data_IF_501509403032
#
_entry.id   IF_501509403032
#
_cell.length_a   1.000
_cell.length_b   1.000
_cell.length_c   1.000
_cell.angle_alpha   90.00
_cell.angle_beta   90.00
_cell.angle_gamma   90.00
#
_symmetry.space_group_name_H-M   'P 1'
#
loop_
_entity.id
_entity.type
_entity.pdbx_description
1 polymer ?
2 non-polymer ?
3 non-polymer ?
4 water ?
#
# COMPACT_ATOMS: atom_id res chain seq x y z
N UNK A 11 -11.31 2.25 18.10
CA UNK A 11 -10.83 0.89 18.33
C UNK A 11 -9.31 0.81 18.34
N UNK A 12 -8.68 1.31 17.28
CA UNK A 12 -7.22 1.33 17.21
C UNK A 12 -6.72 2.48 18.07
N UNK A 13 -7.56 3.49 18.23
CA UNK A 13 -7.27 4.57 19.14
C UNK A 13 -7.19 4.06 20.57
N UNK A 14 -8.13 3.19 20.94
CA UNK A 14 -8.19 2.62 22.28
C UNK A 14 -6.98 1.75 22.57
N UNK A 15 -6.52 1.04 21.55
CA UNK A 15 -5.38 0.15 21.68
C UNK A 15 -4.09 0.97 21.77
N UNK A 16 -3.97 1.97 20.91
CA UNK A 16 -2.74 2.75 20.79
C UNK A 16 -2.44 3.58 22.03
N UNK A 17 -3.45 3.80 22.86
CA UNK A 17 -3.27 4.54 24.11
C UNK A 17 -2.29 3.84 25.04
N UNK A 18 -1.99 2.58 24.74
CA UNK A 18 -1.06 1.79 25.53
C UNK A 18 0.25 1.50 24.83
N UNK A 19 0.42 2.07 23.63
CA UNK A 19 1.62 1.84 22.84
C UNK A 19 2.40 3.13 22.64
N UNK A 20 3.59 3.21 23.24
CA UNK A 20 4.39 4.43 23.16
C UNK A 20 5.44 4.37 22.06
N UNK A 21 5.62 3.19 21.46
CA UNK A 21 6.64 3.03 20.41
C UNK A 21 6.23 2.02 19.36
N UNK A 22 6.84 2.11 18.18
CA UNK A 22 6.55 1.14 17.12
C UNK A 22 7.13 -0.22 17.50
N UNK A 23 8.16 -0.23 18.34
CA UNK A 23 8.72 -1.49 18.83
C UNK A 23 7.65 -2.31 19.52
N UNK A 24 6.82 -1.63 20.31
CA UNK A 24 5.74 -2.31 21.02
C UNK A 24 4.72 -2.88 20.03
N UNK A 25 4.44 -2.13 18.96
CA UNK A 25 3.51 -2.60 17.92
C UNK A 25 4.10 -3.82 17.22
N UNK A 26 5.38 -3.76 16.85
CA UNK A 26 6.07 -4.92 16.26
C UNK A 26 6.03 -6.14 17.17
N UNK A 27 6.33 -5.94 18.44
CA UNK A 27 6.31 -7.05 19.37
C UNK A 27 4.89 -7.62 19.52
N UNK A 28 3.89 -6.75 19.46
CA UNK A 28 2.49 -7.18 19.58
C UNK A 28 2.07 -8.03 18.38
N UNK A 29 2.47 -7.59 17.19
CA UNK A 29 2.20 -8.34 15.97
C UNK A 29 2.81 -9.74 16.06
N UNK A 30 3.98 -9.82 16.69
CA UNK A 30 4.68 -11.07 16.85
C UNK A 30 3.93 -12.01 17.78
N UNK A 31 3.51 -11.48 18.92
CA UNK A 31 2.72 -12.25 19.88
C UNK A 31 1.35 -12.62 19.30
N UNK A 32 0.88 -11.85 18.32
CA UNK A 32 -0.41 -12.11 17.69
C UNK A 32 -0.30 -13.17 16.60
N UNK A 33 0.90 -13.64 16.33
CA UNK A 33 1.08 -14.77 15.45
C UNK A 33 1.79 -14.49 14.14
N UNK A 34 2.17 -13.24 13.91
CA UNK A 34 2.88 -12.92 12.67
C UNK A 34 4.28 -13.50 12.71
N UNK A 35 4.67 -14.14 11.61
CA UNK A 35 5.97 -14.77 11.50
C UNK A 35 6.73 -14.13 10.35
N UNK A 36 7.47 -14.92 9.58
CA UNK A 36 8.20 -14.36 8.43
C UNK A 36 7.19 -13.66 7.52
N UNK A 37 7.45 -12.39 7.23
CA UNK A 37 6.50 -11.57 6.49
C UNK A 37 7.25 -10.62 5.58
N UNK A 38 6.82 -10.55 4.32
CA UNK A 38 7.50 -9.72 3.36
C UNK A 38 6.65 -8.50 3.03
N UNK A 39 7.30 -7.46 2.52
CA UNK A 39 6.65 -6.17 2.27
C UNK A 39 6.85 -5.71 0.83
N UNK A 40 5.76 -5.33 0.18
CA UNK A 40 5.79 -4.75 -1.15
C UNK A 40 5.17 -3.36 -1.03
N UNK A 41 5.81 -2.37 -1.65
CA UNK A 41 5.31 -1.00 -1.58
C UNK A 41 4.97 -0.52 -2.99
N UNK A 42 3.82 0.14 -3.12
CA UNK A 42 3.41 0.75 -4.37
C UNK A 42 3.09 2.21 -4.11
N UNK A 43 3.68 3.11 -4.91
CA UNK A 43 3.50 4.54 -4.70
C UNK A 43 2.76 5.19 -5.86
N UNK A 44 1.70 5.91 -5.49
CA UNK A 44 0.85 6.69 -6.38
C UNK A 44 1.57 7.95 -6.84
N UNK A 45 1.78 8.06 -8.15
CA UNK A 45 2.41 9.24 -8.73
C UNK A 45 1.46 9.97 -9.69
N UNK A 46 0.17 10.00 -9.34
CA UNK A 46 -0.81 10.69 -10.17
C UNK A 46 -0.75 12.21 -9.94
N UNK A 47 -1.27 12.96 -10.89
CA UNK A 47 -1.16 14.41 -10.89
C UNK A 47 -1.98 15.05 -9.78
N UNK A 48 -3.05 14.39 -9.35
CA UNK A 48 -3.87 14.93 -8.27
C UNK A 48 -3.05 15.19 -6.99
N UNK A 49 -1.90 14.53 -6.84
CA UNK A 49 -1.02 14.82 -5.71
C UNK A 49 -0.63 16.30 -5.62
N UNK A 50 -0.75 17.00 -6.75
CA UNK A 50 -0.44 18.43 -6.77
C UNK A 50 -1.46 19.25 -5.98
N UNK A 51 -2.70 18.77 -5.88
CA UNK A 51 -3.71 19.60 -5.24
C UNK A 51 -4.42 18.98 -4.01
N UNK A 52 -4.19 17.70 -3.76
CA UNK A 52 -4.84 17.05 -2.62
C UNK A 52 -4.14 17.37 -1.29
N UNK A 53 -3.08 18.16 -1.36
CA UNK A 53 -2.43 18.63 -0.15
C UNK A 53 -2.92 19.99 0.34
N UNK A 54 -4.04 20.45 -0.21
CA UNK A 54 -4.58 21.79 0.09
C UNK A 54 -4.79 22.02 1.59
N UNK A 55 -5.44 21.07 2.26
CA UNK A 55 -5.67 21.21 3.70
C UNK A 55 -4.66 20.42 4.53
N UNK A 56 -4.31 19.22 4.07
CA UNK A 56 -3.48 18.30 4.84
C UNK A 56 -1.98 18.55 4.75
N UNK A 57 -1.56 19.38 3.80
CA UNK A 57 -0.14 19.57 3.58
C UNK A 57 0.21 20.98 3.10
N UNK A 58 -0.54 21.97 3.58
CA UNK A 58 -0.18 23.37 3.39
C UNK A 58 -0.12 23.82 1.92
N UNK A 59 -1.07 23.32 1.13
CA UNK A 59 -1.19 23.65 -0.30
C UNK A 59 0.03 23.21 -1.13
N UNK A 60 0.92 22.42 -0.53
CA UNK A 60 2.04 21.84 -1.25
C UNK A 60 1.63 20.55 -1.96
N UNK A 61 2.44 20.14 -2.92
CA UNK A 61 2.29 18.83 -3.53
C UNK A 61 2.60 17.76 -2.49
N UNK A 62 1.84 16.66 -2.52
CA UNK A 62 2.10 15.59 -1.56
C UNK A 62 3.45 14.92 -1.82
N UNK A 63 4.02 15.12 -3.01
CA UNK A 63 5.35 14.61 -3.30
C UNK A 63 6.44 15.68 -3.19
N UNK A 64 6.14 16.76 -2.47
CA UNK A 64 7.11 17.82 -2.24
C UNK A 64 8.31 17.30 -1.46
N UNK A 65 9.51 17.56 -1.95
CA UNK A 65 10.71 17.15 -1.24
C UNK A 65 11.37 18.33 -0.51
N UNK A 66 11.75 18.10 0.74
CA UNK A 66 12.35 19.12 1.59
C UNK A 66 13.08 18.46 2.76
N UNK A 67 13.32 19.21 3.82
CA UNK A 67 13.98 18.67 5.00
C UNK A 67 13.01 18.04 6.00
N UNK A 68 11.72 18.15 5.72
CA UNK A 68 10.73 17.40 6.48
C UNK A 68 10.02 16.40 5.57
N UNK A 69 9.77 15.19 6.09
CA UNK A 69 9.13 14.17 5.25
C UNK A 69 7.70 14.53 4.80
N UNK A 70 7.37 14.24 3.55
CA UNK A 70 6.01 14.44 3.04
C UNK A 70 5.15 13.24 3.47
N UNK A 71 3.84 13.26 3.18
CA UNK A 71 3.08 12.13 3.76
C UNK A 71 3.48 10.76 3.25
N UNK A 72 3.97 10.65 2.01
CA UNK A 72 4.44 9.38 1.49
C UNK A 72 5.63 8.89 2.30
N UNK A 73 6.61 9.77 2.53
CA UNK A 73 7.80 9.39 3.28
C UNK A 73 7.45 9.00 4.71
N UNK A 74 6.54 9.73 5.31
CA UNK A 74 6.12 9.42 6.68
C UNK A 74 5.48 8.04 6.79
N UNK A 75 4.56 7.74 5.89
CA UNK A 75 3.85 6.44 5.91
C UNK A 75 4.83 5.30 5.69
N UNK A 76 5.71 5.46 4.71
CA UNK A 76 6.72 4.46 4.43
C UNK A 76 7.56 4.20 5.66
N UNK A 77 7.94 5.27 6.36
CA UNK A 77 8.80 5.15 7.53
C UNK A 77 8.11 4.35 8.64
N UNK A 78 6.87 4.69 8.93
CA UNK A 78 6.16 4.04 10.02
C UNK A 78 5.90 2.56 9.73
N UNK A 79 5.37 2.27 8.54
CA UNK A 79 5.12 0.89 8.15
C UNK A 79 6.43 0.10 8.06
N UNK A 80 7.42 0.68 7.41
CA UNK A 80 8.73 0.05 7.29
C UNK A 80 9.36 -0.29 8.61
N UNK A 81 9.37 0.67 9.53
CA UNK A 81 9.98 0.44 10.84
C UNK A 81 9.23 -0.69 11.55
N UNK A 82 7.92 -0.73 11.40
CA UNK A 82 7.11 -1.68 12.15
C UNK A 82 7.25 -3.11 11.63
N UNK A 83 7.34 -3.27 10.30
CA UNK A 83 7.38 -4.60 9.69
C UNK A 83 8.81 -5.15 9.51
N UNK A 84 9.81 -4.31 9.76
CA UNK A 84 11.20 -4.70 9.54
C UNK A 84 11.60 -5.98 10.26
N UNK A 85 11.13 -6.14 11.49
CA UNK A 85 11.49 -7.30 12.33
C UNK A 85 11.07 -8.63 11.73
N UNK A 86 10.07 -8.60 10.86
CA UNK A 86 9.53 -9.83 10.30
C UNK A 86 10.12 -10.16 8.94
N UNK A 87 10.92 -9.23 8.43
CA UNK A 87 11.47 -9.31 7.08
C UNK A 87 12.84 -9.96 7.10
N UNK A 88 12.89 -11.25 6.77
CA UNK A 88 14.12 -12.01 6.90
C UNK A 88 15.20 -11.58 5.92
N UNK A 89 14.86 -11.33 4.65
CA UNK A 89 15.90 -10.93 3.69
C UNK A 89 16.02 -9.41 3.57
N UNK A 90 15.16 -8.68 4.27
CA UNK A 90 15.10 -7.22 4.21
C UNK A 90 14.86 -6.64 2.80
N UNK A 91 14.39 -7.47 1.88
CA UNK A 91 14.21 -7.01 0.50
C UNK A 91 12.78 -6.55 0.23
N UNK A 92 12.62 -5.32 -0.24
CA UNK A 92 11.29 -4.74 -0.45
C UNK A 92 11.12 -4.41 -1.92
N UNK A 93 10.32 -5.22 -2.63
CA UNK A 93 9.94 -4.81 -3.99
C UNK A 93 9.19 -3.49 -3.91
N UNK A 94 9.55 -2.50 -4.71
CA UNK A 94 8.91 -1.21 -4.62
C UNK A 94 8.60 -0.72 -6.03
N UNK A 95 7.37 -0.25 -6.23
CA UNK A 95 6.90 0.16 -7.55
C UNK A 95 6.19 1.50 -7.52
N UNK A 96 6.24 2.22 -8.64
CA UNK A 96 5.48 3.44 -8.82
C UNK A 96 4.40 3.20 -9.87
N UNK A 97 3.31 3.96 -9.77
CA UNK A 97 2.26 3.90 -10.78
C UNK A 97 1.57 5.25 -10.87
N UNK A 98 0.98 5.53 -12.03
CA UNK A 98 0.16 6.71 -12.18
C UNK A 98 0.91 7.88 -12.80
N UNK A 99 2.22 7.76 -12.94
CA UNK A 99 3.01 8.72 -13.72
C UNK A 99 2.80 8.51 -15.21
N UNK A 100 3.47 9.33 -16.02
CA UNK A 100 3.22 9.30 -17.45
C UNK A 100 3.74 8.02 -18.11
N UNK A 101 4.70 7.32 -17.50
CA UNK A 101 5.21 6.10 -18.12
C UNK A 101 4.30 4.90 -17.88
N UNK A 102 3.38 5.00 -16.94
CA UNK A 102 2.55 3.85 -16.55
C UNK A 102 1.04 4.07 -16.64
N UNK A 103 0.61 5.33 -16.47
CA UNK A 103 -0.81 5.67 -16.38
C UNK A 103 -1.56 4.69 -15.47
N UNK A 104 -2.66 4.12 -15.93
CA UNK A 104 -3.39 3.15 -15.14
C UNK A 104 -3.16 1.72 -15.65
N UNK A 105 -2.08 1.53 -16.40
CA UNK A 105 -1.89 0.29 -17.14
C UNK A 105 -0.75 -0.59 -16.59
N UNK A 106 0.23 0.05 -15.98
CA UNK A 106 1.49 -0.61 -15.61
C UNK A 106 1.98 -0.15 -14.25
N UNK A 107 3.05 -0.78 -13.78
CA UNK A 107 3.85 -0.20 -12.69
C UNK A 107 5.29 -0.11 -13.20
N UNK A 108 6.11 0.73 -12.57
CA UNK A 108 7.54 0.71 -12.84
C UNK A 108 8.26 0.30 -11.56
N UNK A 109 9.36 -0.42 -11.71
CA UNK A 109 10.17 -0.79 -10.55
C UNK A 109 11.06 0.38 -10.14
N UNK A 110 11.28 0.57 -8.84
CA UNK A 110 12.15 1.66 -8.39
C UNK A 110 13.58 1.49 -8.92
N UNK A 111 13.98 0.24 -9.15
CA UNK A 111 15.27 -0.03 -9.79
C UNK A 111 15.08 -0.83 -11.07
N UNK A 112 15.96 -0.61 -12.04
CA UNK A 112 15.88 -1.36 -13.30
C UNK A 112 15.96 -2.87 -13.07
N UNK A 113 15.45 -3.63 -14.03
CA UNK A 113 15.45 -5.08 -13.98
C UNK A 113 14.65 -5.59 -12.78
N UNK A 114 13.75 -4.76 -12.28
CA UNK A 114 12.88 -5.13 -11.18
C UNK A 114 13.59 -5.42 -9.86
N UNK A 115 14.82 -4.93 -9.71
CA UNK A 115 15.58 -5.20 -8.50
C UNK A 115 14.90 -4.61 -7.26
N UNK A 116 14.92 -5.36 -6.16
CA UNK A 116 14.24 -4.93 -4.94
C UNK A 116 15.10 -3.96 -4.11
N UNK A 117 14.44 -3.10 -3.34
CA UNK A 117 15.16 -2.23 -2.41
C UNK A 117 15.64 -3.02 -1.19
N UNK A 118 16.78 -2.61 -0.67
CA UNK A 118 17.37 -3.25 0.51
C UNK A 118 16.99 -2.45 1.75
N UNK A 119 15.85 -2.79 2.35
CA UNK A 119 15.37 -2.10 3.54
C UNK A 119 14.56 -0.86 3.24
N UNK A 120 13.70 -0.46 4.17
CA UNK A 120 12.86 0.71 3.92
C UNK A 120 13.68 1.99 3.79
N UNK A 121 14.89 2.01 4.38
CA UNK A 121 15.74 3.18 4.25
C UNK A 121 16.10 3.41 2.78
N UNK A 122 16.37 2.32 2.05
CA UNK A 122 16.69 2.44 0.65
C UNK A 122 15.45 2.80 -0.18
N UNK A 123 14.29 2.28 0.22
CA UNK A 123 13.04 2.72 -0.38
C UNK A 123 12.89 4.24 -0.32
N UNK A 124 13.13 4.81 0.86
CA UNK A 124 12.97 6.25 1.06
C UNK A 124 13.99 7.03 0.23
N UNK A 125 15.23 6.58 0.25
CA UNK A 125 16.31 7.26 -0.48
C UNK A 125 16.05 7.26 -1.98
N UNK A 126 15.76 6.08 -2.50
CA UNK A 126 15.48 5.92 -3.92
C UNK A 126 14.22 6.69 -4.33
N UNK A 127 13.21 6.74 -3.47
CA UNK A 127 12.02 7.54 -3.76
C UNK A 127 12.40 9.01 -4.01
N UNK A 128 13.29 9.55 -3.20
CA UNK A 128 13.69 10.94 -3.35
C UNK A 128 14.44 11.19 -4.66
N UNK A 129 15.19 10.20 -5.11
CA UNK A 129 15.90 10.27 -6.39
C UNK A 129 14.93 10.28 -7.58
N UNK A 130 13.88 9.49 -7.46
CA UNK A 130 12.99 9.26 -8.59
C UNK A 130 12.01 10.42 -8.77
N UNK A 131 11.49 10.93 -7.65
CA UNK A 131 10.41 11.91 -7.65
C UNK A 131 10.63 13.11 -8.59
N UNK A 132 11.82 13.74 -8.56
CA UNK A 132 12.01 14.92 -9.41
C UNK A 132 12.03 14.62 -10.91
N UNK A 133 12.18 13.35 -11.28
CA UNK A 133 12.26 13.00 -12.69
C UNK A 133 10.93 12.55 -13.27
N UNK A 134 9.91 12.43 -12.43
CA UNK A 134 8.63 11.93 -12.90
C UNK A 134 7.72 13.01 -13.46
N UNK A 135 6.90 12.60 -14.43
CA UNK A 135 5.76 13.40 -14.87
C UNK A 135 4.50 12.76 -14.32
N UNK A 136 3.85 13.44 -13.38
CA UNK A 136 2.65 12.89 -12.75
C UNK A 136 1.50 12.86 -13.73
N UNK A 137 0.73 11.77 -13.70
CA UNK A 137 -0.35 11.62 -14.67
C UNK A 137 -1.59 10.97 -14.05
N UNK A 138 -2.08 9.92 -14.70
CA UNK A 138 -3.30 9.25 -14.26
C UNK A 138 -3.79 8.36 -15.38
N UNK A 139 -5.03 7.85 -15.25
CA UNK A 139 -5.93 8.02 -14.11
C UNK A 139 -5.54 7.02 -13.03
N UNK A 140 -6.40 6.78 -12.05
CA UNK A 140 -6.06 5.93 -10.92
C UNK A 140 -6.67 4.52 -11.00
N UNK A 141 -5.79 3.52 -11.04
CA UNK A 141 -6.19 2.12 -10.87
C UNK A 141 -5.20 1.45 -9.95
N UNK A 142 -5.66 0.53 -9.11
CA UNK A 142 -4.73 -0.25 -8.30
C UNK A 142 -4.55 -1.66 -8.83
N UNK A 143 -5.15 -1.96 -9.97
CA UNK A 143 -5.01 -3.28 -10.56
C UNK A 143 -3.56 -3.59 -10.96
N UNK A 144 -2.85 -2.65 -11.61
CA UNK A 144 -1.46 -3.03 -11.93
C UNK A 144 -0.62 -3.34 -10.70
N UNK A 145 -0.71 -2.53 -9.65
CA UNK A 145 0.14 -2.75 -8.49
C UNK A 145 -0.29 -4.02 -7.77
N UNK A 146 -1.60 -4.28 -7.69
CA UNK A 146 -2.02 -5.52 -7.02
C UNK A 146 -1.59 -6.74 -7.84
N UNK A 147 -1.71 -6.66 -9.16
CA UNK A 147 -1.27 -7.75 -10.02
C UNK A 147 0.23 -7.96 -9.91
N UNK A 148 0.99 -6.87 -9.77
CA UNK A 148 2.44 -6.99 -9.59
C UNK A 148 2.75 -7.76 -8.32
N UNK A 149 2.09 -7.37 -7.22
CA UNK A 149 2.24 -8.08 -5.94
C UNK A 149 1.90 -9.55 -6.08
N UNK A 150 0.80 -9.86 -6.78
CA UNK A 150 0.45 -11.26 -7.03
C UNK A 150 1.58 -12.03 -7.69
N UNK A 151 2.19 -11.43 -8.71
CA UNK A 151 3.27 -12.05 -9.45
C UNK A 151 4.47 -12.31 -8.54
N UNK A 152 4.80 -11.34 -7.70
CA UNK A 152 5.90 -11.51 -6.76
C UNK A 152 5.60 -12.61 -5.77
N UNK A 153 4.38 -12.65 -5.24
CA UNK A 153 4.03 -13.70 -4.29
C UNK A 153 4.17 -15.07 -4.96
N UNK A 154 3.65 -15.18 -6.17
CA UNK A 154 3.73 -16.46 -6.87
C UNK A 154 5.19 -16.87 -7.13
N UNK A 155 6.01 -15.94 -7.59
CA UNK A 155 7.41 -16.24 -7.89
C UNK A 155 8.20 -16.62 -6.64
N UNK A 156 7.70 -16.21 -5.47
CA UNK A 156 8.39 -16.54 -4.21
C UNK A 156 7.98 -17.90 -3.68
N UNK A 157 7.15 -18.62 -4.44
CA UNK A 157 6.52 -19.87 -4.02
C UNK A 157 5.61 -19.69 -2.82
N UNK A 158 4.80 -18.64 -2.85
CA UNK A 158 3.73 -18.48 -1.87
C UNK A 158 4.19 -18.06 -0.50
N UNK A 159 5.29 -17.31 -0.42
CA UNK A 159 5.65 -16.74 0.87
C UNK A 159 4.74 -15.55 1.14
N UNK A 160 4.44 -15.32 2.41
CA UNK A 160 3.45 -14.32 2.80
C UNK A 160 3.96 -12.91 2.57
N UNK A 161 3.15 -12.10 1.87
CA UNK A 161 3.50 -10.72 1.59
C UNK A 161 2.40 -9.78 2.05
N UNK A 162 2.80 -8.59 2.47
CA UNK A 162 1.89 -7.48 2.71
C UNK A 162 2.16 -6.44 1.65
N UNK A 163 1.17 -6.13 0.82
CA UNK A 163 1.29 -5.06 -0.15
C UNK A 163 0.77 -3.78 0.48
N UNK A 164 1.60 -2.75 0.55
CA UNK A 164 1.16 -1.46 1.04
C UNK A 164 1.12 -0.50 -0.13
N UNK A 165 -0.08 -0.07 -0.48
CA UNK A 165 -0.33 0.93 -1.52
C UNK A 165 -0.55 2.25 -0.84
N UNK A 166 0.24 3.25 -1.20
CA UNK A 166 0.04 4.58 -0.64
C UNK A 166 -0.45 5.50 -1.76
N UNK A 167 -1.64 6.07 -1.59
CA UNK A 167 -2.29 6.79 -2.69
C UNK A 167 -3.01 8.02 -2.16
N UNK A 168 -3.31 8.97 -3.06
CA UNK A 168 -4.00 10.19 -2.65
C UNK A 168 -5.39 10.30 -3.25
N UNK A 169 -5.89 9.21 -3.82
CA UNK A 169 -7.23 9.25 -4.36
C UNK A 169 -7.73 7.87 -4.67
N UNK A 170 -9.05 7.67 -4.55
CA UNK A 170 -9.66 6.39 -4.87
C UNK A 170 -9.55 6.12 -6.37
N UNK A 171 -9.68 4.85 -6.74
CA UNK A 171 -9.81 4.42 -8.12
C UNK A 171 -10.78 5.31 -8.89
N UNK A 172 -10.41 5.65 -10.12
CA UNK A 172 -11.21 6.54 -10.97
C UNK A 172 -12.59 5.94 -11.21
N UNK A 173 -13.64 6.75 -11.02
CA UNK A 173 -15.02 6.30 -11.20
C UNK A 173 -15.52 6.56 -12.61
N UNK A 174 -16.65 5.98 -12.97
CA UNK A 174 -17.26 6.25 -14.27
C UNK A 174 -17.91 7.65 -14.27
N UNK A 175 -17.91 8.30 -15.43
CA UNK A 175 -18.67 9.55 -15.55
C UNK A 175 -20.15 9.27 -15.30
N UNK A 176 -20.58 8.04 -15.63
CA UNK A 176 -21.97 7.65 -15.46
C UNK A 176 -22.15 6.80 -14.20
N UNK A 177 -21.37 7.12 -13.18
CA UNK A 177 -21.44 6.39 -11.91
C UNK A 177 -22.83 6.53 -11.27
N UNK A 178 -23.50 7.66 -11.51
CA UNK A 178 -24.82 7.88 -10.89
C UNK A 178 -25.85 6.90 -11.42
N UNK A 179 -25.54 6.21 -12.52
CA UNK A 179 -26.46 5.23 -13.07
C UNK A 179 -25.98 3.80 -12.88
N UNK A 180 -25.04 3.63 -11.94
CA UNK A 180 -24.61 2.31 -11.53
C UNK A 180 -23.48 1.71 -12.33
N UNK A 181 -22.93 2.48 -13.26
CA UNK A 181 -21.90 1.97 -14.14
C UNK A 181 -20.51 2.01 -13.50
N UNK A 182 -19.73 0.95 -13.70
CA UNK A 182 -18.37 0.88 -13.19
C UNK A 182 -17.37 1.31 -14.24
N UNK A 183 -16.26 1.89 -13.81
CA UNK A 183 -15.16 2.21 -14.71
C UNK A 183 -14.31 0.96 -14.92
N UNK A 184 -13.51 0.91 -16.00
CA UNK A 184 -12.59 -0.22 -16.15
C UNK A 184 -11.62 -0.26 -14.98
N UNK A 185 -11.24 0.91 -14.47
CA UNK A 185 -10.32 1.01 -13.35
C UNK A 185 -10.92 0.33 -12.12
N UNK A 186 -12.19 0.61 -11.84
CA UNK A 186 -12.88 -0.04 -10.72
C UNK A 186 -13.01 -1.53 -10.93
N UNK A 187 -13.47 -1.91 -12.13
CA UNK A 187 -13.63 -3.30 -12.50
C UNK A 187 -12.35 -4.11 -12.31
N UNK A 188 -11.26 -3.62 -12.86
CA UNK A 188 -9.99 -4.36 -12.79
C UNK A 188 -9.43 -4.35 -11.39
N UNK A 189 -9.62 -3.26 -10.67
CA UNK A 189 -9.09 -3.16 -9.31
C UNK A 189 -9.81 -4.11 -8.37
N UNK A 190 -11.14 -4.13 -8.43
CA UNK A 190 -11.91 -5.04 -7.60
C UNK A 190 -11.60 -6.51 -7.96
N UNK A 191 -11.54 -6.79 -9.26
CA UNK A 191 -11.18 -8.13 -9.73
C UNK A 191 -9.83 -8.56 -9.18
N UNK A 192 -8.86 -7.63 -9.17
CA UNK A 192 -7.52 -7.92 -8.65
C UNK A 192 -7.55 -8.25 -7.16
N UNK A 193 -8.30 -7.47 -6.39
CA UNK A 193 -8.45 -7.72 -4.96
C UNK A 193 -9.02 -9.11 -4.72
N UNK A 194 -10.08 -9.46 -5.46
CA UNK A 194 -10.68 -10.79 -5.30
C UNK A 194 -9.67 -11.88 -5.67
N UNK A 195 -8.98 -11.72 -6.79
CA UNK A 195 -8.07 -12.76 -7.28
C UNK A 195 -6.85 -12.88 -6.36
N UNK A 196 -6.44 -11.76 -5.78
CA UNK A 196 -5.32 -11.77 -4.84
C UNK A 196 -5.64 -12.64 -3.61
N UNK A 197 -6.91 -12.85 -3.30
CA UNK A 197 -7.26 -13.66 -2.13
C UNK A 197 -7.03 -15.15 -2.37
N UNK A 198 -6.59 -15.51 -3.56
CA UNK A 198 -6.19 -16.90 -3.84
C UNK A 198 -4.70 -17.12 -3.53
N UNK A 199 -4.06 -16.07 -3.00
CA UNK A 199 -2.62 -16.07 -2.66
C UNK A 199 -2.42 -15.65 -1.20
N UNK A 200 -1.26 -15.99 -0.62
CA UNK A 200 -0.95 -15.52 0.73
C UNK A 200 -0.45 -14.07 0.69
N UNK A 201 -1.41 -13.18 0.51
CA UNK A 201 -1.13 -11.77 0.25
C UNK A 201 -2.19 -10.92 0.97
N UNK A 202 -1.73 -9.97 1.79
CA UNK A 202 -2.61 -8.97 2.39
C UNK A 202 -2.43 -7.65 1.68
N UNK A 203 -3.51 -6.89 1.51
CA UNK A 203 -3.43 -5.61 0.80
C UNK A 203 -3.84 -4.50 1.75
N UNK A 204 -2.98 -3.50 1.92
CA UNK A 204 -3.34 -2.36 2.73
C UNK A 204 -3.27 -1.11 1.87
N UNK A 205 -4.40 -0.42 1.72
CA UNK A 205 -4.43 0.85 0.99
C UNK A 205 -4.35 2.00 1.98
N UNK A 206 -3.26 2.76 1.90
CA UNK A 206 -3.01 3.87 2.81
C UNK A 206 -3.39 5.17 2.09
N UNK A 207 -4.42 5.84 2.58
CA UNK A 207 -4.83 7.10 1.98
C UNK A 207 -4.12 8.30 2.59
N UNK A 208 -3.45 9.08 1.76
CA UNK A 208 -2.83 10.32 2.20
C UNK A 208 -3.54 11.49 1.53
N UNK A 209 -3.32 12.69 2.05
CA UNK A 209 -3.91 13.88 1.45
C UNK A 209 -5.36 14.12 1.86
N UNK A 210 -5.99 15.11 1.23
CA UNK A 210 -7.33 15.57 1.60
C UNK A 210 -8.46 14.63 1.22
N UNK A 211 -8.18 13.72 0.29
CA UNK A 211 -9.21 12.83 -0.21
C UNK A 211 -9.90 13.43 -1.42
N UNK A 212 -11.23 13.25 -1.53
CA UNK A 212 -12.13 12.64 -0.54
C UNK A 212 -11.95 11.13 -0.37
N UNK A 213 -12.10 10.66 0.87
CA UNK A 213 -11.99 9.24 1.18
C UNK A 213 -13.30 8.69 1.76
N UNK A 214 -14.40 9.41 1.58
CA UNK A 214 -15.65 9.07 2.26
C UNK A 214 -16.35 7.90 1.60
N UNK A 215 -15.82 7.45 0.46
CA UNK A 215 -16.43 6.37 -0.31
C UNK A 215 -15.76 5.01 -0.02
N UNK A 216 -14.74 5.01 0.83
CA UNK A 216 -13.95 3.79 1.03
C UNK A 216 -14.65 2.72 1.84
N UNK A 217 -15.44 3.11 2.83
CA UNK A 217 -16.20 2.11 3.58
C UNK A 217 -17.14 1.36 2.65
N UNK A 218 -17.82 2.11 1.80
CA UNK A 218 -18.72 1.51 0.82
C UNK A 218 -17.96 0.63 -0.17
N UNK A 219 -16.82 1.11 -0.66
CA UNK A 219 -15.96 0.32 -1.54
C UNK A 219 -15.64 -1.01 -0.90
N UNK A 220 -15.25 -0.95 0.37
CA UNK A 220 -14.85 -2.16 1.07
C UNK A 220 -16.06 -3.11 1.16
N UNK A 221 -17.19 -2.57 1.60
CA UNK A 221 -18.42 -3.35 1.75
C UNK A 221 -18.87 -4.02 0.45
N UNK A 222 -18.51 -3.44 -0.68
CA UNK A 222 -18.96 -3.95 -1.97
C UNK A 222 -17.98 -4.89 -2.66
N UNK A 223 -16.79 -5.10 -2.09
CA UNK A 223 -15.90 -6.12 -2.63
C UNK A 223 -16.59 -7.49 -2.53
N UNK A 224 -16.60 -8.26 -3.63
CA UNK A 224 -17.19 -9.59 -3.69
C UNK A 224 -16.59 -10.54 -2.66
N UNK A 225 -17.34 -11.59 -2.36
CA UNK A 225 -16.95 -12.56 -1.35
C UNK A 225 -15.63 -13.24 -1.72
N UNK A 226 -14.80 -13.42 -0.69
CA UNK A 226 -13.46 -13.98 -0.81
C UNK A 226 -13.27 -15.00 0.31
N UNK A 227 -12.33 -15.92 0.12
CA UNK A 227 -12.04 -16.93 1.15
C UNK A 227 -11.51 -16.32 2.44
N UNK A 228 -10.78 -15.19 2.33
CA UNK A 228 -10.49 -14.41 3.52
C UNK A 228 -10.50 -12.93 3.17
N UNK A 229 -10.75 -12.09 4.17
CA UNK A 229 -10.75 -10.64 3.96
C UNK A 229 -9.31 -10.18 3.87
N UNK A 230 -8.88 -9.87 2.66
CA UNK A 230 -7.48 -9.59 2.38
C UNK A 230 -7.21 -8.12 2.11
N UNK A 231 -8.18 -7.26 2.40
CA UNK A 231 -8.06 -5.83 2.08
C UNK A 231 -8.36 -4.92 3.27
N UNK A 232 -7.53 -3.91 3.48
CA UNK A 232 -7.81 -2.89 4.49
C UNK A 232 -7.55 -1.50 3.93
N UNK A 233 -8.43 -0.56 4.21
CA UNK A 233 -8.12 0.85 3.94
C UNK A 233 -7.81 1.57 5.24
N UNK A 234 -6.76 2.38 5.23
CA UNK A 234 -6.44 3.18 6.40
C UNK A 234 -6.21 4.63 5.99
N UNK A 235 -6.86 5.56 6.68
CA UNK A 235 -6.74 6.97 6.37
C UNK A 235 -5.63 7.59 7.21
N UNK A 236 -4.46 7.75 6.59
CA UNK A 236 -3.27 8.31 7.25
C UNK A 236 -3.53 9.74 7.69
N UNK A 237 -4.11 10.54 6.80
CA UNK A 237 -4.34 11.96 7.07
C UNK A 237 -5.21 12.16 8.29
N UNK A 238 -6.35 11.48 8.33
CA UNK A 238 -7.26 11.59 9.47
C UNK A 238 -6.60 11.20 10.79
N UNK A 239 -5.74 10.18 10.79
CA UNK A 239 -5.10 9.77 12.03
C UNK A 239 -4.05 10.79 12.43
N UNK A 240 -3.24 11.22 11.47
CA UNK A 240 -2.12 12.10 11.78
C UNK A 240 -2.58 13.53 12.04
N UNK A 241 -3.84 13.82 11.73
CA UNK A 241 -4.39 15.16 11.93
C UNK A 241 -5.00 15.31 13.34
N UNK A 242 -4.89 14.28 14.16
CA UNK A 242 -5.41 14.34 15.51
C UNK A 242 -4.49 15.15 16.41
N UNK A 243 -5.08 15.80 17.42
CA UNK A 243 -4.29 16.65 18.29
C UNK A 243 -3.75 15.91 19.50
N UNK A 244 -2.89 14.93 19.25
CA UNK A 244 -2.18 14.23 20.31
C UNK A 244 -0.72 13.99 19.92
N UNK A 245 0.05 13.39 20.82
CA UNK A 245 1.49 13.28 20.63
C UNK A 245 1.86 12.52 19.38
N UNK A 246 2.97 12.92 18.77
CA UNK A 246 3.52 12.28 17.57
C UNK A 246 3.67 10.78 17.72
N UNK A 247 4.23 10.34 18.84
CA UNK A 247 4.50 8.92 19.05
C UNK A 247 3.21 8.12 18.98
N UNK A 248 2.14 8.68 19.52
CA UNK A 248 0.90 7.93 19.58
C UNK A 248 0.03 8.11 18.33
N UNK A 249 0.32 9.13 17.52
CA UNK A 249 -0.32 9.18 16.19
C UNK A 249 0.35 8.11 15.34
N UNK A 250 1.67 7.96 15.48
CA UNK A 250 2.41 6.95 14.73
C UNK A 250 2.01 5.52 15.10
N UNK A 251 1.85 5.25 16.40
CA UNK A 251 1.47 3.90 16.80
C UNK A 251 0.02 3.63 16.40
N UNK A 252 -0.83 4.67 16.45
CA UNK A 252 -2.22 4.48 16.04
C UNK A 252 -2.27 4.13 14.57
N UNK A 253 -1.50 4.85 13.75
CA UNK A 253 -1.47 4.56 12.33
C UNK A 253 -0.91 3.16 12.06
N UNK A 254 0.20 2.81 12.73
CA UNK A 254 0.78 1.48 12.54
C UNK A 254 -0.22 0.38 12.89
N UNK A 255 -0.89 0.50 14.03
CA UNK A 255 -1.91 -0.47 14.43
C UNK A 255 -3.11 -0.49 13.47
N UNK A 256 -3.59 0.68 13.08
CA UNK A 256 -4.73 0.76 12.16
C UNK A 256 -4.41 0.09 10.82
N UNK A 257 -3.17 0.20 10.38
CA UNK A 257 -2.78 -0.41 9.11
C UNK A 257 -2.48 -1.91 9.24
N UNK A 258 -1.97 -2.35 10.39
CA UNK A 258 -1.37 -3.68 10.48
C UNK A 258 -1.97 -4.64 11.52
N UNK A 259 -2.91 -4.17 12.33
CA UNK A 259 -3.47 -5.00 13.40
C UNK A 259 -4.12 -6.27 12.84
N UNK A 260 -4.70 -6.15 11.65
CA UNK A 260 -5.42 -7.25 11.00
C UNK A 260 -4.51 -8.13 10.15
N UNK A 261 -3.24 -7.77 10.06
CA UNK A 261 -2.30 -8.61 9.30
C UNK A 261 -2.08 -10.00 9.94
N UNK A 262 -1.83 -10.09 11.26
CA UNK A 262 -1.66 -11.46 11.79
C UNK A 262 -2.88 -12.41 11.60
N UNK A 263 -4.13 -11.93 11.81
CA UNK A 263 -5.28 -12.78 11.49
C UNK A 263 -5.33 -13.22 10.03
N UNK A 264 -5.00 -12.31 9.12
CA UNK A 264 -5.00 -12.62 7.71
C UNK A 264 -3.92 -13.66 7.40
N UNK A 265 -2.75 -13.47 7.98
CA UNK A 265 -1.66 -14.44 7.83
C UNK A 265 -2.12 -15.84 8.27
N UNK A 266 -2.77 -15.90 9.43
CA UNK A 266 -3.27 -17.16 9.96
C UNK A 266 -4.30 -17.74 9.00
N UNK A 267 -5.11 -16.90 8.38
CA UNK A 267 -6.07 -17.38 7.39
C UNK A 267 -5.39 -18.04 6.19
N UNK A 268 -4.26 -17.48 5.72
CA UNK A 268 -3.57 -18.06 4.56
C UNK A 268 -3.01 -19.44 4.89
N UNK A 269 -2.74 -19.67 6.16
CA UNK A 269 -2.28 -21.00 6.59
C UNK A 269 -3.48 -21.95 6.65
N UNK A 270 -4.58 -21.52 7.27
CA UNK A 270 -5.77 -22.37 7.36
C UNK A 270 -6.31 -22.79 5.99
N UNK A 271 -6.20 -21.91 4.99
CA UNK A 271 -6.69 -22.18 3.65
C UNK A 271 -5.63 -22.90 2.81
N UNK A 272 -4.51 -23.23 3.44
CA UNK A 272 -3.33 -23.80 2.79
C UNK A 272 -2.88 -23.03 1.56
N UNK A 273 -2.88 -21.70 1.66
CA UNK A 273 -2.34 -20.88 0.60
C UNK A 273 -0.84 -20.67 0.77
N UNK A 274 -0.38 -20.69 2.01
CA UNK A 274 1.02 -20.34 2.32
C UNK A 274 1.99 -21.39 1.76
N UNK A 275 2.99 -20.93 1.04
CA UNK A 275 4.07 -21.79 0.59
C UNK A 275 3.82 -22.54 -0.71
N UNK A 276 2.67 -22.32 -1.33
CA UNK A 276 2.36 -23.03 -2.56
C UNK A 276 2.17 -22.06 -3.72
N UNK A 277 2.38 -22.57 -4.93
CA UNK A 277 2.11 -21.82 -6.14
C UNK A 277 0.67 -22.05 -6.56
N UNK A 278 0.02 -20.96 -6.94
CA UNK A 278 -1.37 -21.00 -7.32
C UNK A 278 -1.50 -21.57 -8.73
N UNK A 279 -0.57 -21.19 -9.59
CA UNK A 279 -0.52 -21.70 -10.95
C UNK A 279 -1.33 -20.90 -11.96
N UNK A 280 -2.25 -20.07 -11.48
CA UNK A 280 -3.14 -19.30 -12.35
C UNK A 280 -2.84 -17.81 -12.31
N UNK A 281 -1.59 -17.44 -12.08
CA UNK A 281 -1.22 -16.03 -11.91
C UNK A 281 -0.41 -15.50 -13.09
N UNK A 282 -1.02 -14.65 -13.93
CA UNK A 282 -0.29 -14.07 -15.06
C UNK A 282 0.96 -13.32 -14.59
N UNK A 283 2.08 -13.45 -15.29
CA UNK A 283 3.29 -12.74 -14.88
C UNK A 283 3.31 -11.30 -15.37
N UNK A 284 3.03 -10.37 -14.47
CA UNK A 284 3.17 -8.95 -14.82
C UNK A 284 4.64 -8.56 -14.79
N UNK A 285 5.03 -7.78 -15.79
CA UNK A 285 6.40 -7.27 -15.90
C UNK A 285 6.43 -5.80 -15.56
N UNK A 286 7.26 -5.40 -14.58
CA UNK A 286 7.36 -3.97 -14.25
C UNK A 286 8.19 -3.21 -15.29
N UNK A 287 7.78 -2.00 -15.63
CA UNK A 287 8.60 -1.17 -16.49
C UNK A 287 9.82 -0.69 -15.73
N UNK A 288 10.87 -0.29 -16.46
CA UNK A 288 12.00 0.33 -15.77
C UNK A 288 11.62 1.70 -15.21
N UNK A 289 12.32 2.15 -14.17
CA UNK A 289 12.06 3.50 -13.65
C UNK A 289 12.34 4.51 -14.76
N UNK A 290 11.43 5.47 -14.96
CA UNK A 290 11.55 6.43 -16.07
C UNK A 290 12.49 7.57 -15.68
N UNK A 291 13.74 7.23 -15.42
CA UNK A 291 14.72 8.19 -14.93
C UNK A 291 16.03 8.12 -15.71
N UNK A 292 16.87 9.14 -15.55
CA UNK A 292 18.22 9.15 -16.12
C UNK A 292 19.09 8.08 -15.47
X LIG B 1 -4.52 10.69 -7.30
X LIG C 1 11.44 -10.02 2.30
#
# INVERSE_FOLDING_TARGET
>A
GTSSMADIGSRYSKISDNYSSLLQVSEALGRAGLESSNLIVGIDFTKSNEWTGAKSFNRKSLHHLSNTPNPYEQAITIIGRTLAAFDEDNLIPCYGFGDASTHDQDVFSFYPEGRFCNGFEEVLARYREIVPQLKLAGPTSFAPIIEMAMTVVEQSSGQYHVLVIIADGQVTRSVDTEHGRLSPQEQKTVDAIVKASTLPLSIVLVGVGDGPWDMMQEFDDNIPARAFDNFQFVNFTEIMSKNKDQSRKETEFALSALMEIPPQYKATIELNLLGVRNGNIPQRIPLPPPVQSGSSFSSSR
>B hetero
1 MG MG
>C hetero
1 NA NA
#
